data_IF_561498171116
#
_entry.id   IF_561498171116
#
_cell.length_a   1.000
_cell.length_b   1.000
_cell.length_c   1.000
_cell.angle_alpha   90.00
_cell.angle_beta   90.00
_cell.angle_gamma   90.00
#
_symmetry.space_group_name_H-M   'P 1'
#
loop_
_entity.id
_entity.type
_entity.pdbx_description
1 polymer ?
#
# COMPACT_ATOMS: atom_id res chain seq x y z
N UNK A 1 20.29 15.37 6.08
CA UNK A 1 19.16 14.06 5.52
C UNK A 1 18.15 15.12 4.79
N UNK A 2 17.90 14.47 2.98
CA UNK A 2 17.67 14.87 1.94
C UNK A 2 16.18 15.23 1.94
N UNK A 3 15.70 16.78 1.73
CA UNK A 3 14.05 16.76 1.68
C UNK A 3 13.53 16.11 1.38
N UNK A 4 13.73 15.10 -0.01
CA UNK A 4 13.00 13.89 -0.50
C UNK A 4 12.53 12.65 0.39
N UNK A 5 13.48 12.02 1.66
CA UNK A 5 12.87 11.25 2.46
C UNK A 5 11.86 11.93 3.25
N UNK A 6 11.72 13.20 3.52
CA UNK A 6 10.36 14.09 4.62
C UNK A 6 9.46 13.94 3.82
N UNK A 7 9.41 14.12 2.71
CA UNK A 7 8.41 14.63 1.85
C UNK A 7 7.63 12.79 1.31
N UNK A 8 8.72 12.04 1.07
CA UNK A 8 8.11 10.87 0.87
C UNK A 8 7.50 10.15 2.27
N UNK A 9 8.23 10.45 3.50
CA UNK A 9 7.37 9.79 4.50
C UNK A 9 6.17 10.80 5.11
N UNK A 10 5.79 11.98 4.73
CA UNK A 10 4.44 12.42 4.84
C UNK A 10 3.71 11.96 3.88
N UNK A 11 3.78 11.89 2.42
CA UNK A 11 3.05 11.41 1.23
C UNK A 11 2.42 10.25 1.08
N UNK A 12 3.37 9.24 1.55
CA UNK A 12 3.09 7.79 1.59
C UNK A 12 1.89 7.59 2.01
N UNK A 13 1.63 7.72 3.39
CA UNK A 13 0.46 7.72 4.56
C UNK A 13 -0.55 8.39 3.93
N UNK A 14 -0.65 9.67 3.20
CA UNK A 14 -1.54 10.66 2.81
C UNK A 14 -2.40 9.73 1.47
N UNK A 15 -1.60 9.03 0.43
CA UNK A 15 -2.11 8.33 -0.67
C UNK A 15 -2.55 6.66 -0.45
N UNK A 16 -2.11 6.00 0.98
CA UNK A 16 -2.34 4.66 0.87
C UNK A 16 -2.95 4.81 2.32
N UNK A 17 -3.32 5.78 3.25
CA UNK A 17 -3.68 5.33 4.49
C UNK A 17 -3.37 4.18 5.63
N UNK A 18 -2.12 4.35 4.70
CA UNK A 18 -1.56 3.27 6.13
C UNK A 18 -0.26 3.94 6.36
N UNK A 19 0.02 3.38 7.52
CA UNK A 19 1.00 4.36 8.68
C UNK A 19 2.39 3.43 7.88
N UNK A 20 4.05 3.95 7.82
CA UNK A 20 5.10 3.58 7.44
C UNK A 20 5.64 2.96 7.95
N UNK A 21 5.37 2.29 9.51
CA UNK A 21 5.55 1.12 10.34
C UNK A 21 4.35 -0.26 10.38
N UNK A 22 3.56 0.29 9.34
CA UNK A 22 3.11 -0.97 9.03
C UNK A 22 2.97 -1.16 7.47
N UNK A 23 4.05 -0.93 7.05
CA UNK A 23 4.21 -1.60 5.52
C UNK A 23 5.37 -2.67 6.17
N UNK A 24 4.87 -3.77 5.26
CA UNK A 24 6.31 -5.30 5.45
C UNK A 24 7.50 -4.72 4.83
N UNK A 25 8.24 -5.30 4.69
CA UNK A 25 9.72 -5.39 4.06
C UNK A 25 10.12 -5.56 2.52
N UNK A 26 8.81 -6.62 2.63
CA UNK A 26 8.51 -6.97 0.75
C UNK A 26 7.10 -6.00 0.14
N UNK A 27 7.17 -5.32 -1.29
CA UNK A 27 6.77 -5.09 -2.08
C UNK A 27 6.28 -5.77 -3.19
N UNK A 28 4.55 -5.73 -3.36
CA UNK A 28 3.88 -6.22 -4.42
C UNK A 28 2.87 -4.50 -4.84
N UNK A 29 3.62 -4.51 -5.99
CA UNK A 29 2.65 -3.37 -6.72
C UNK A 29 1.83 -4.03 -7.72
N UNK A 30 0.39 -3.48 -8.10
CA UNK A 30 -0.47 -3.89 -8.86
C UNK A 30 -1.46 -2.61 -9.40
N UNK A 31 -2.40 -2.85 -10.75
CA UNK A 31 -3.10 -1.91 -10.93
C UNK A 31 -4.50 -2.22 -11.03
N UNK A 32 -4.45 -3.77 -10.53
CA UNK A 32 -5.95 -4.37 -10.36
C UNK A 32 -6.61 -4.74 -8.91
N UNK A 33 -7.92 -3.91 -8.88
CA UNK A 33 -8.23 -3.99 -7.47
C UNK A 33 -8.76 -5.91 -7.22
N UNK A 34 -8.90 -6.31 -7.87
CA UNK A 34 -9.60 -7.66 -7.21
C UNK A 34 -8.18 -8.29 -7.40
N UNK A 35 -6.92 -8.21 -7.34
CA UNK A 35 -5.74 -8.50 -7.00
C UNK A 35 -5.72 -8.50 -5.37
N UNK A 36 -5.33 -7.14 -5.44
CA UNK A 36 -5.77 -6.65 -4.01
C UNK A 36 -6.59 -7.16 -3.17
N UNK A 37 -7.91 -7.41 -3.47
CA UNK A 37 -8.77 -8.32 -2.85
C UNK A 37 -8.35 -9.39 -2.68
N UNK A 38 -7.94 -10.61 -3.50
CA UNK A 38 -8.00 -11.66 -3.23
C UNK A 38 -6.36 -11.75 -2.03
N UNK A 39 -5.69 -11.15 -2.28
CA UNK A 39 -3.95 -11.04 -1.64
C UNK A 39 -4.90 -10.82 -0.29
N UNK A 40 -5.81 -9.73 0.29
CA UNK A 40 -6.09 -9.54 1.22
C UNK A 40 -6.85 -10.73 2.13
N UNK A 41 -7.70 -11.45 1.22
CA UNK A 41 -8.36 -12.20 1.62
C UNK A 41 -7.56 -13.30 1.79
N UNK A 42 -6.40 -14.28 1.28
CA UNK A 42 -5.78 -15.51 1.12
C UNK A 42 -4.59 -14.76 2.20
N UNK A 43 -4.15 -13.68 2.62
CA UNK A 43 -3.46 -13.04 3.75
C UNK A 43 -4.26 -12.70 5.25
N UNK A 44 -5.52 -12.99 5.19
CA UNK A 44 -6.47 -12.53 6.37
C UNK A 44 -6.11 -11.24 6.66
N UNK A 45 -5.66 -10.12 5.69
CA UNK A 45 -5.61 -8.80 6.23
C UNK A 45 -6.70 -7.88 5.34
N UNK A 46 -6.85 -6.98 6.66
CA UNK A 46 -7.77 -5.96 6.11
C UNK A 46 -6.85 -4.72 5.08
N UNK A 47 -7.68 -4.94 3.95
CA UNK A 47 -8.21 -3.83 2.85
C UNK A 47 -7.52 -2.20 3.84
N UNK A 48 -6.58 -1.52 3.72
CA UNK A 48 -6.60 -0.04 3.97
C UNK A 48 -6.85 1.17 2.94
N UNK A 49 -6.65 1.90 3.07
CA UNK A 49 -6.89 3.01 2.03
C UNK A 49 -8.27 3.58 1.62
N UNK A 50 -9.73 2.99 1.78
CA UNK A 50 -10.47 2.43 0.95
C UNK A 50 -10.94 4.17 0.88
N UNK A 51 -11.47 4.26 -0.56
CA UNK A 51 -11.49 5.77 -0.91
C UNK A 51 -9.88 6.61 -0.99
N UNK A 52 -8.94 6.61 -0.67
CA UNK A 52 -8.26 7.02 -1.46
C UNK A 52 -7.45 6.00 -2.46
N UNK A 53 -6.38 6.98 -3.32
CA UNK A 53 -5.84 6.92 -4.57
C UNK A 53 -5.03 5.38 -4.96
N UNK A 54 -4.49 5.22 -3.38
CA UNK A 54 -3.68 3.44 -3.45
C UNK A 54 -3.71 2.93 -2.03
N UNK A 55 -4.86 1.65 -2.39
CA UNK A 55 -5.22 1.33 -1.41
C UNK A 55 -4.30 0.49 -1.29
N UNK A 56 -3.84 -0.24 0.10
CA UNK A 56 -2.90 -1.30 0.64
C UNK A 56 -3.20 -2.82 1.27
N UNK A 57 -2.65 -3.44 1.29
CA UNK A 57 -3.21 -4.91 2.33
C UNK A 57 -1.54 -5.46 2.88
N UNK A 58 -1.43 -5.37 3.82
CA UNK A 58 0.02 -6.26 4.50
C UNK A 58 -0.13 -7.38 5.55
N UNK A 59 -0.13 -8.76 4.85
CA UNK A 59 -0.45 -9.80 5.84
C UNK A 59 0.38 -10.40 6.89
N UNK A 60 0.63 -11.30 7.23
CA UNK A 60 1.24 -11.63 8.99
C UNK A 60 3.16 -12.07 8.12
N UNK A 61 2.89 -12.44 6.62
CA UNK A 61 4.55 -13.10 6.42
C UNK A 61 5.55 -11.34 5.74
N UNK A 62 4.88 -10.28 5.90
CA UNK A 62 6.05 -9.05 5.94
C UNK A 62 5.71 -8.76 4.29
N UNK A 63 4.20 -9.37 3.79
CA UNK A 63 4.13 -8.73 2.45
C UNK A 63 3.25 -7.79 2.45
N UNK A 64 3.30 -6.17 1.76
CA UNK A 64 2.61 -5.16 1.83
C UNK A 64 2.37 -5.51 0.12
N UNK A 65 0.83 -5.46 -0.75
CA UNK A 65 0.19 -5.21 -2.15
C UNK A 65 -0.26 -3.81 -1.83
N UNK A 66 0.31 -2.98 -2.68
CA UNK A 66 -0.43 -1.60 -2.79
C UNK A 66 -1.16 -1.86 -4.27
N UNK A 67 -1.99 -1.19 -4.06
CA UNK A 67 -2.65 -0.96 -5.53
C UNK A 67 -2.68 0.31 -5.59
N UNK A 68 -1.75 0.67 -7.29
CA UNK A 68 -0.96 2.23 -7.51
C UNK A 68 -2.10 3.09 -8.08
N UNK A 69 -3.16 1.82 -8.96
CA UNK A 69 -4.55 2.75 -9.87
C UNK A 69 -3.60 2.60 -11.06
N UNK A 70 -4.55 2.91 -12.49
CA UNK A 70 -4.48 3.22 -13.70
C UNK A 70 -3.75 4.18 -14.26
N UNK A 71 -2.53 4.22 -14.61
CA UNK A 71 -2.52 5.80 -15.71
C UNK A 71 -0.37 5.59 -15.22
N UNK A 72 0.37 6.14 -16.37
CA UNK A 72 1.57 6.49 -15.84
C UNK A 72 1.18 8.53 -16.06
N UNK A 73 1.25 8.62 -14.69
CA UNK A 73 1.69 10.14 -14.87
C UNK A 73 2.78 10.97 -15.74
#
# INVERSE_FOLDING_TARGET
>A
MTKKLDLAKDWLPRYTGTRIDEFGDYILLTNFSNYLEKFADQGKCDIKGEGRPMQTATNSAGVTMINFGMGSP
#
